data_IF_605427796199
#
_entry.id   IF_605427796199
#
_cell.length_a   1.000
_cell.length_b   1.000
_cell.length_c   1.000
_cell.angle_alpha   90.00
_cell.angle_beta   90.00
_cell.angle_gamma   90.00
#
_symmetry.space_group_name_H-M   'P 1'
#
loop_
_entity.id
_entity.type
_entity.pdbx_description
1 polymer ?
#
# COMPACT_ATOMS: atom_id res chain seq x y z
N UNK A 1 -32.56 36.70 3.75
CA UNK A 1 -31.19 36.79 4.32
C UNK A 1 -30.90 36.74 5.88
N UNK A 2 -30.70 35.45 6.09
CA UNK A 2 -30.82 34.82 7.41
C UNK A 2 -29.62 34.37 7.16
N UNK A 3 -28.20 35.08 7.36
CA UNK A 3 -26.71 33.80 7.06
C UNK A 3 -27.16 33.45 7.91
N UNK A 4 -26.46 31.88 7.49
CA UNK A 4 -25.29 31.32 7.32
C UNK A 4 -24.70 31.59 8.31
N UNK A 5 -25.06 31.29 9.79
CA UNK A 5 -24.75 30.54 11.05
C UNK A 5 -24.75 28.92 10.51
N UNK A 6 -23.57 28.93 9.42
CA UNK A 6 -22.85 27.59 9.40
C UNK A 6 -22.96 27.25 10.89
N UNK A 7 -23.15 26.27 11.18
CA UNK A 7 -22.89 25.03 12.35
C UNK A 7 -21.51 24.57 12.39
N UNK A 8 -20.71 25.84 12.80
CA UNK A 8 -19.38 25.98 13.10
C UNK A 8 -19.19 25.16 14.96
N UNK A 9 -19.72 24.06 15.14
CA UNK A 9 -19.56 23.24 16.31
C UNK A 9 -18.30 22.96 16.30
N UNK A 10 -17.90 23.84 17.69
CA UNK A 10 -16.11 23.29 17.62
C UNK A 10 -16.28 22.03 17.56
N UNK A 11 -15.49 21.56 16.88
CA UNK A 11 -14.91 20.59 17.45
C UNK A 11 -13.25 20.75 18.06
N UNK A 12 -13.61 20.97 19.22
CA UNK A 12 -12.90 21.37 20.75
C UNK A 12 -11.25 20.26 20.26
N UNK A 13 -9.99 21.03 19.48
CA UNK A 13 -8.97 20.33 19.88
C UNK A 13 -8.34 20.18 20.94
N UNK A 14 -7.40 19.13 21.09
CA UNK A 14 -6.33 18.72 22.10
C UNK A 14 -5.18 19.85 22.02
N UNK A 15 -5.25 20.64 22.58
CA UNK A 15 -3.49 21.89 22.82
C UNK A 15 -3.68 22.20 21.25
N UNK A 16 -2.68 21.82 20.29
CA UNK A 16 -2.48 22.55 19.01
C UNK A 16 -2.57 21.64 17.92
N UNK A 17 -3.89 20.65 18.28
CA UNK A 17 -3.84 19.66 17.38
C UNK A 17 -5.48 19.97 16.99
N UNK A 18 -6.18 19.65 16.04
CA UNK A 18 -7.44 19.64 16.04
C UNK A 18 -7.97 18.37 16.39
N UNK A 19 -8.93 17.90 16.68
CA UNK A 19 -9.40 16.58 17.04
C UNK A 19 -9.42 15.33 16.32
N UNK A 20 -9.51 15.33 14.72
CA UNK A 20 -9.33 14.53 13.91
C UNK A 20 -7.64 14.19 13.90
N UNK A 21 -6.79 15.27 13.97
CA UNK A 21 -6.01 14.96 13.96
C UNK A 21 -5.07 14.72 15.12
N UNK A 22 -5.66 15.07 16.59
CA UNK A 22 -4.94 14.21 17.53
C UNK A 22 -5.53 12.62 17.31
N UNK A 23 -6.82 12.26 16.94
CA UNK A 23 -7.02 11.25 17.03
C UNK A 23 -6.39 9.94 15.77
N UNK A 24 -5.98 10.67 14.97
CA UNK A 24 -5.26 9.80 14.02
C UNK A 24 -3.64 10.28 14.64
N UNK A 25 -2.98 10.45 15.54
CA UNK A 25 -1.74 10.71 15.85
C UNK A 25 -1.57 9.48 17.21
N UNK A 26 -2.71 10.02 17.94
CA UNK A 26 -2.78 9.01 19.03
C UNK A 26 -2.90 7.55 18.34
N UNK A 27 -3.92 6.88 17.62
CA UNK A 27 -3.95 5.79 16.92
C UNK A 27 -2.20 5.47 16.04
N UNK A 28 -1.63 6.96 15.45
CA UNK A 28 -0.15 6.26 14.81
C UNK A 28 0.89 6.48 15.89
N UNK A 29 0.61 6.64 17.29
CA UNK A 29 1.58 6.62 18.40
C UNK A 29 1.17 5.23 19.19
N UNK A 30 0.03 4.52 19.09
CA UNK A 30 0.04 3.41 19.56
C UNK A 30 0.05 2.26 18.47
N UNK A 31 0.29 2.44 17.28
CA UNK A 31 0.96 1.38 16.02
C UNK A 31 2.84 2.09 15.54
N UNK A 32 2.65 2.58 16.69
CA UNK A 32 4.37 3.46 16.29
C UNK A 32 5.66 2.50 17.61
N UNK A 33 5.01 2.04 18.73
CA UNK A 33 5.37 1.08 19.75
C UNK A 33 6.51 -0.19 18.82
N UNK A 34 7.54 -0.18 19.89
CA UNK A 34 8.39 -1.36 19.36
C UNK A 34 7.63 -2.62 19.62
N UNK A 35 6.71 -2.82 20.14
CA UNK A 35 5.94 -4.33 20.46
C UNK A 35 4.71 -4.13 19.59
N UNK A 36 4.55 -3.21 18.62
CA UNK A 36 3.17 -3.44 17.84
C UNK A 36 3.24 -4.21 16.76
N UNK A 37 2.73 -5.03 15.96
CA UNK A 37 2.92 -5.57 15.29
C UNK A 37 3.06 -5.22 13.75
N UNK A 38 2.73 -4.24 13.26
CA UNK A 38 3.20 -2.89 12.45
C UNK A 38 4.75 -2.84 12.43
N UNK A 39 5.49 -2.53 13.37
CA UNK A 39 6.52 -1.77 13.56
C UNK A 39 7.41 -3.67 13.95
N UNK A 40 7.32 -4.67 13.97
CA UNK A 40 7.99 -5.90 14.01
C UNK A 40 7.45 -5.97 12.50
N UNK A 41 6.21 -6.23 12.07
CA UNK A 41 6.39 -6.47 10.46
C UNK A 41 7.39 -5.37 9.42
N UNK A 42 7.41 -4.58 10.18
CA UNK A 42 8.29 -3.46 9.09
C UNK A 42 10.29 -3.33 9.33
N UNK A 43 10.35 -3.87 10.48
CA UNK A 43 11.39 -4.89 11.19
C UNK A 43 12.18 -5.81 10.36
N UNK A 44 10.88 -6.49 10.10
CA UNK A 44 11.02 -7.99 9.46
C UNK A 44 11.23 -7.73 8.22
N UNK A 45 10.43 -7.19 7.28
CA UNK A 45 10.52 -6.69 6.08
C UNK A 45 11.51 -6.20 5.58
N UNK A 46 11.79 -5.12 6.43
CA UNK A 46 13.45 -4.44 6.33
C UNK A 46 14.30 -5.56 6.66
N UNK A 47 14.61 -6.38 6.84
CA UNK A 47 15.28 -7.31 6.99
C UNK A 47 15.47 -8.47 6.29
N UNK A 48 14.28 -8.81 5.40
CA UNK A 48 13.71 -9.52 4.46
C UNK A 48 14.48 -9.09 3.11
N UNK A 49 15.82 -9.85 2.59
CA UNK A 49 16.77 -9.29 1.46
C UNK A 49 16.29 -9.82 0.52
N UNK A 50 14.76 -10.99 -0.06
CA UNK A 50 14.34 -11.67 -0.70
C UNK A 50 13.79 -11.06 -1.52
N UNK A 51 14.07 -10.57 -2.76
CA UNK A 51 13.43 -10.58 -3.95
C UNK A 51 11.96 -10.58 -4.65
N UNK A 52 11.58 -9.54 -3.54
CA UNK A 52 10.06 -8.93 -4.15
C UNK A 52 11.06 -7.25 -4.83
N UNK A 53 10.20 -6.91 -6.19
CA UNK A 53 10.66 -5.93 -6.37
C UNK A 53 10.14 -5.29 -5.74
N UNK A 54 10.59 -4.49 -4.56
CA UNK A 54 10.48 -3.28 -4.37
C UNK A 54 10.64 -2.47 -5.40
N UNK A 55 9.30 -1.35 -5.75
CA UNK A 55 9.27 -0.83 -6.75
C UNK A 55 10.71 0.19 -7.21
N UNK A 56 11.50 -0.21 -7.72
CA UNK A 56 12.64 0.01 -8.12
C UNK A 56 12.81 1.67 -8.29
N UNK A 57 12.93 2.58 -7.83
CA UNK A 57 13.19 3.98 -8.44
C UNK A 57 14.78 4.03 -8.91
N UNK A 58 14.37 3.82 -10.32
CA UNK A 58 15.37 3.53 -11.07
C UNK A 58 15.92 5.17 -11.17
N UNK A 59 16.61 5.74 -10.45
CA UNK A 59 17.86 6.75 -10.63
C UNK A 59 18.91 6.22 -10.64
N UNK A 60 19.31 6.08 -12.07
CA UNK A 60 20.13 5.23 -12.73
C UNK A 60 21.89 5.28 -12.64
N UNK A 61 22.32 5.83 -11.65
CA UNK A 61 23.73 6.72 -11.48
C UNK A 61 23.84 6.55 -10.00
N UNK A 62 24.27 5.73 -9.03
CA UNK A 62 24.41 5.47 -7.66
C UNK A 62 25.00 4.23 -7.30
N UNK A 63 26.12 3.85 -6.68
CA UNK A 63 26.03 2.40 -6.21
C UNK A 63 25.31 1.98 -5.05
N UNK A 64 24.20 1.62 -5.17
CA UNK A 64 22.94 0.88 -4.13
C UNK A 64 23.81 -0.15 -3.22
N UNK A 65 23.73 0.87 -1.58
CA UNK A 65 23.43 -0.24 -0.94
C UNK A 65 22.16 0.17 -0.71
N UNK A 66 21.14 -0.63 -1.31
CA UNK A 66 20.02 -0.64 -1.27
C UNK A 66 18.99 -0.81 0.39
N UNK A 67 19.18 -0.10 0.88
CA UNK A 67 18.43 0.08 2.45
C UNK A 67 16.45 -0.45 1.45
N UNK A 68 16.22 -1.30 2.17
CA UNK A 68 14.87 -1.65 1.75
C UNK A 68 14.21 -0.61 2.49
N UNK A 69 13.12 0.41 1.70
CA UNK A 69 12.53 1.25 2.17
C UNK A 69 11.70 1.47 3.12
N UNK A 70 10.77 -0.37 3.86
CA UNK A 70 10.60 -0.83 4.59
C UNK A 70 11.40 -0.21 6.09
N UNK A 71 12.68 -0.83 5.53
CA UNK A 71 13.62 -0.55 7.05
C UNK A 71 13.96 0.95 6.91
N UNK A 72 13.90 2.01 6.05
CA UNK A 72 13.66 3.27 6.20
C UNK A 72 12.31 3.99 6.85
N UNK A 73 11.78 3.77 6.40
CA UNK A 73 10.33 3.86 7.09
C UNK A 73 10.52 3.47 8.58
N UNK A 74 10.45 2.09 8.75
CA UNK A 74 11.18 1.51 10.18
C UNK A 74 11.76 2.79 10.87
N UNK A 75 13.10 3.18 10.78
CA UNK A 75 13.96 3.75 10.89
C UNK A 75 13.34 5.16 11.55
N UNK A 76 12.68 5.69 10.42
CA UNK A 76 12.03 7.32 10.45
C UNK A 76 11.10 7.48 11.94
N UNK A 77 9.94 6.28 11.34
CA UNK A 77 9.16 5.94 12.60
C UNK A 77 9.14 5.88 14.17
N UNK A 78 10.73 5.40 14.41
CA UNK A 78 11.55 5.10 15.49
C UNK A 78 12.08 6.24 15.92
N UNK A 79 12.34 7.13 14.95
CA UNK A 79 12.77 8.03 15.26
C UNK A 79 12.57 9.25 15.90
N UNK A 80 11.43 9.66 15.10
CA UNK A 80 10.00 10.41 15.44
C UNK A 80 9.59 9.93 17.32
N UNK A 81 9.32 8.42 17.05
CA UNK A 81 8.76 8.03 18.56
C UNK A 81 9.53 8.37 19.80
N UNK A 82 10.73 8.29 19.50
CA UNK A 82 11.94 8.33 20.00
C UNK A 82 11.86 9.87 21.09
N UNK A 83 11.56 11.13 20.02
CA UNK A 83 11.77 12.32 20.03
C UNK A 83 10.13 12.42 20.72
N UNK A 84 9.34 11.89 20.95
CA UNK A 84 8.21 11.92 21.58
C UNK A 84 8.10 11.24 22.91
N UNK A 85 9.18 10.66 23.44
CA UNK A 85 9.53 10.04 24.70
C UNK A 85 9.51 11.59 25.48
N UNK A 86 9.98 12.49 25.16
CA UNK A 86 10.00 13.85 25.76
C UNK A 86 9.03 14.35 26.59
N UNK A 87 7.69 13.86 25.69
CA UNK A 87 6.69 14.30 26.75
C UNK A 87 5.81 12.61 27.51
N UNK A 88 5.08 12.94 29.16
CA UNK A 88 4.81 11.69 29.30
C UNK A 88 3.58 10.84 28.53
N UNK A 89 2.96 11.51 27.80
CA UNK A 89 2.19 10.93 26.99
C UNK A 89 1.73 11.95 25.51
N UNK A 90 0.94 11.44 24.64
CA UNK A 90 0.27 11.98 23.11
C UNK A 90 -0.32 13.09 23.43
N UNK A 91 -1.28 13.34 25.17
CA UNK A 91 -1.89 14.45 24.99
C UNK A 91 -1.10 15.85 25.48
N UNK A 92 0.02 15.47 26.16
CA UNK A 92 1.20 16.33 27.14
C UNK A 92 1.90 16.94 25.80
N UNK A 93 2.52 16.23 24.85
CA UNK A 93 2.93 16.27 23.27
C UNK A 93 1.92 17.04 22.80
N UNK A 94 0.79 16.97 22.69
CA UNK A 94 -0.18 17.74 21.79
C UNK A 94 -0.75 19.36 22.48
N UNK A 95 -0.09 19.57 23.47
CA UNK A 95 0.03 20.98 24.04
C UNK A 95 0.66 21.59 24.28
N UNK A 96 2.19 20.43 23.48
CA UNK A 96 3.48 22.04 22.98
C UNK A 96 3.40 21.80 22.24
N UNK A 97 3.58 22.62 21.35
CA UNK A 97 4.02 23.51 19.69
C UNK A 97 4.82 22.40 19.01
N UNK A 98 6.10 22.10 19.28
CA UNK A 98 6.55 21.33 18.78
C UNK A 98 6.18 19.80 19.06
N UNK A 99 5.83 19.51 19.77
CA UNK A 99 5.36 18.02 20.14
C UNK A 99 4.02 17.63 19.25
N UNK A 100 3.03 18.50 19.15
CA UNK A 100 1.93 18.93 17.89
C UNK A 100 2.73 18.37 16.69
N UNK A 101 3.56 18.97 16.40
CA UNK A 101 4.44 18.82 14.80
C UNK A 101 4.78 17.60 14.64
N UNK A 102 5.45 17.18 15.42
CA UNK A 102 5.80 15.38 15.79
C UNK A 102 4.84 14.59 15.14
N UNK A 103 3.61 14.92 15.78
CA UNK A 103 2.55 13.90 16.04
C UNK A 103 1.32 14.46 15.19
N UNK A 104 2.18 15.23 14.40
CA UNK A 104 1.45 15.48 12.75
C UNK A 104 2.69 14.29 11.83
N UNK A 105 3.54 14.23 12.30
CA UNK A 105 4.89 13.76 11.29
C UNK A 105 4.90 12.63 11.30
N UNK A 106 4.48 12.10 12.63
CA UNK A 106 4.37 10.54 13.10
C UNK A 106 2.88 9.93 12.15
N UNK A 107 1.86 10.33 12.36
CA UNK A 107 0.61 10.28 11.93
C UNK A 107 0.71 10.01 10.08
N UNK A 108 1.45 10.85 9.51
CA UNK A 108 1.74 10.88 8.59
C UNK A 108 2.53 9.77 8.43
N UNK A 109 3.74 9.22 8.69
CA UNK A 109 4.97 8.64 8.38
C UNK A 109 4.21 6.99 8.29
N UNK A 110 3.32 6.99 9.95
CA UNK A 110 2.60 5.53 9.77
C UNK A 110 1.42 5.34 8.73
N UNK A 111 0.89 6.88 8.77
CA UNK A 111 -0.26 6.22 7.42
C UNK A 111 0.55 6.07 6.22
N UNK A 112 1.77 6.31 5.83
CA UNK A 112 1.78 6.30 4.39
C UNK A 112 2.97 5.31 4.57
N UNK A 113 3.00 4.58 5.35
CA UNK A 113 3.94 3.45 5.84
C UNK A 113 2.65 2.05 5.67
N UNK A 114 1.85 2.69 6.46
CA UNK A 114 0.64 1.53 5.94
C UNK A 114 -0.21 1.61 4.58
N UNK A 115 -0.18 1.90 4.74
CA UNK A 115 -0.88 2.21 2.95
C UNK A 115 0.09 1.64 2.23
N UNK A 116 1.08 1.90 2.09
CA UNK A 116 2.23 1.67 0.92
C UNK A 116 2.28 -0.21 1.67
N UNK A 117 2.75 -0.32 2.81
CA UNK A 117 2.99 -1.91 2.69
C UNK A 117 2.18 -2.07 3.88
N UNK A 118 0.77 -2.88 3.82
CA UNK A 118 0.32 -3.15 4.52
C UNK A 118 0.45 -4.84 5.34
N UNK A 119 0.14 -4.78 6.45
CA UNK A 119 0.15 -6.11 7.28
C UNK A 119 -0.57 -7.14 6.69
N UNK A 120 -1.65 -7.44 5.98
CA UNK A 120 -2.56 -7.93 5.43
C UNK A 120 -2.69 -7.72 3.99
N UNK A 121 -2.67 -9.09 2.97
CA UNK A 121 -3.31 -8.26 1.46
C UNK A 121 -4.24 -7.73 1.61
N UNK A 122 -4.34 -6.68 1.14
CA UNK A 122 -5.57 -5.89 0.59
C UNK A 122 -6.45 -6.71 -1.29
N UNK A 123 -7.35 -6.70 -0.50
CA UNK A 123 -8.38 -7.00 -2.00
C UNK A 123 -7.55 -6.21 -2.96
N UNK A 124 -7.01 -7.12 -3.92
CA UNK A 124 -6.42 -6.66 -5.27
C UNK A 124 -7.53 -6.57 -6.49
N UNK A 125 -7.54 -5.10 -6.83
CA UNK A 125 -8.30 -5.48 -8.73
C UNK A 125 -7.41 -6.01 -9.90
N UNK A 126 -7.78 -6.76 -10.31
CA UNK A 126 -6.97 -7.19 -11.45
C UNK A 126 -7.39 -6.51 -12.80
N UNK A 127 -6.40 -5.34 -13.13
CA UNK A 127 -6.66 -4.51 -14.35
C UNK A 127 -6.40 -5.34 -15.91
N UNK A 128 -6.15 -6.16 -15.95
CA UNK A 128 -5.55 -7.08 -16.96
C UNK A 128 -6.12 -7.77 -17.77
N UNK A 129 -7.24 -8.27 -16.77
CA UNK A 129 -8.29 -9.54 -17.40
C UNK A 129 -10.14 -8.97 -17.23
N UNK A 130 -11.13 -9.58 -18.21
CA UNK A 130 -12.14 -8.84 -17.72
C UNK A 130 -12.71 -10.37 -17.52
N UNK A 131 -13.64 -9.85 -16.69
CA UNK A 131 -14.88 -11.32 -16.06
C UNK A 131 -15.12 -12.03 -17.59
N UNK A 132 -15.32 -12.72 -17.34
CA UNK A 132 -15.90 -14.16 -18.03
C UNK A 132 -17.45 -13.72 -18.20
N UNK A 133 -17.99 -13.05 -17.39
CA UNK A 133 -19.63 -13.12 -17.09
C UNK A 133 -20.00 -11.72 -17.78
N UNK A 134 -19.46 -10.44 -16.88
CA UNK A 134 -20.03 -9.53 -17.42
C UNK A 134 -19.03 -8.98 -18.44
N UNK A 135 -18.06 -9.20 -18.65
CA UNK A 135 -17.14 -8.55 -19.79
C UNK A 135 -16.55 -7.34 -19.17
N UNK A 136 -16.33 -7.17 -17.65
CA UNK A 136 -16.06 -5.82 -17.41
C UNK A 136 -14.62 -6.04 -16.12
N UNK A 137 -13.66 -5.06 -16.60
CA UNK A 137 -12.74 -5.07 -15.18
C UNK A 137 -12.71 -4.92 -14.10
N UNK A 138 -13.71 -6.09 -13.25
CA UNK A 138 -14.26 -5.54 -12.19
C UNK A 138 -13.62 -6.81 -11.54
N UNK A 139 -12.45 -7.56 -11.31
CA UNK A 139 -11.62 -9.23 -11.13
C UNK A 139 -11.25 -8.41 -9.65
N UNK A 140 -11.56 -8.54 -8.96
CA UNK A 140 -10.48 -8.57 -7.83
C UNK A 140 -10.30 -9.87 -6.79
N UNK A 141 -8.92 -10.16 -6.59
CA UNK A 141 -8.21 -11.35 -5.65
C UNK A 141 -8.28 -10.63 -4.44
N UNK A 142 -9.01 -11.62 -3.48
CA UNK A 142 -9.38 -11.59 -2.11
C UNK A 142 -8.03 -12.56 -1.22
N UNK A 143 -7.40 -12.64 -0.49
CA UNK A 143 -6.74 -13.05 0.30
C UNK A 143 -7.55 -13.72 1.33
N UNK A 144 -6.64 -15.23 1.40
CA UNK A 144 -7.36 -16.04 2.70
C UNK A 144 -7.50 -15.26 3.88
N UNK A 145 -8.75 -15.28 4.63
CA UNK A 145 -8.88 -14.74 6.09
C UNK A 145 -8.29 -15.28 7.03
N UNK A 146 -8.76 -16.76 7.34
CA UNK A 146 -8.26 -17.61 8.62
C UNK A 146 -7.28 -18.43 7.89
N UNK A 147 -6.78 -19.62 8.71
CA UNK A 147 -5.78 -20.31 8.73
C UNK A 147 -6.55 -21.82 7.86
N UNK A 148 -6.03 -21.60 6.78
CA UNK A 148 -6.25 -22.64 5.94
C UNK A 148 -7.55 -22.44 4.68
N UNK A 149 -7.90 -21.31 4.99
CA UNK A 149 -8.33 -20.49 3.88
C UNK A 149 -7.69 -20.56 2.26
N UNK A 150 -7.92 -20.31 1.49
CA UNK A 150 -7.29 -19.83 0.26
C UNK A 150 -7.77 -18.50 -0.36
N UNK A 151 -7.14 -17.62 -0.95
CA UNK A 151 -7.10 -16.81 -2.14
C UNK A 151 -8.42 -17.10 -3.24
N UNK A 152 -9.26 -16.07 -3.13
CA UNK A 152 -10.22 -16.21 -4.23
C UNK A 152 -10.37 -15.23 -5.18
N UNK A 153 -10.98 -15.00 -6.20
CA UNK A 153 -11.02 -14.32 -7.11
C UNK A 153 -12.43 -14.07 -7.35
N UNK A 154 -12.60 -12.71 -6.89
CA UNK A 154 -14.16 -12.05 -7.06
C UNK A 154 -14.58 -11.23 -7.87
N UNK A 155 -15.51 -11.01 -8.67
CA UNK A 155 -16.21 -9.50 -9.65
C UNK A 155 -17.22 -9.40 -8.81
N UNK A 156 -17.34 -8.00 -9.16
CA UNK A 156 -18.70 -7.34 -8.78
C UNK A 156 -20.24 -7.54 -9.28
N UNK A 157 -19.80 -8.59 -10.70
CA UNK A 157 -21.03 -9.21 -10.75
C UNK A 157 -21.34 -10.53 -9.71
N UNK A 158 -20.75 -10.61 -9.16
CA UNK A 158 -21.01 -11.94 -8.44
C UNK A 158 -20.28 -13.21 -8.35
N UNK A 159 -19.85 -13.30 -9.90
CA UNK A 159 -18.86 -14.73 -10.42
C UNK A 159 -17.43 -14.32 -9.24
N UNK A 160 -17.84 -16.00 -9.14
CA UNK A 160 -16.00 -16.19 -8.50
C UNK A 160 -15.37 -16.98 -8.91
N UNK A 161 -14.21 -17.57 -8.85
CA UNK A 161 -13.30 -18.28 -9.13
C UNK A 161 -12.29 -18.59 -8.05
N UNK A 162 -11.46 -20.16 -8.35
CA UNK A 162 -10.54 -20.05 -7.32
C UNK A 162 -8.86 -19.51 -8.22
N UNK A 163 -8.26 -19.25 -7.34
CA UNK A 163 -6.60 -18.80 -7.70
C UNK A 163 -6.17 -19.71 -8.95
N UNK A 164 -5.99 -21.15 -8.34
CA UNK A 164 -5.68 -22.26 -9.55
C UNK A 164 -6.50 -22.22 -10.88
N UNK A 165 -7.91 -21.87 -10.38
CA UNK A 165 -8.78 -21.71 -11.91
C UNK A 165 -8.63 -20.13 -12.62
N UNK A 166 -8.18 -19.17 -11.99
CA UNK A 166 -7.30 -17.90 -12.20
C UNK A 166 -6.15 -18.25 -12.81
N UNK A 167 -5.02 -19.16 -12.12
CA UNK A 167 -3.89 -19.13 -12.91
C UNK A 167 -3.54 -19.74 -14.10
N UNK A 168 -4.59 -20.86 -14.49
CA UNK A 168 -5.03 -21.76 -15.33
C UNK A 168 -5.76 -20.40 -16.77
N UNK A 169 -6.29 -19.70 -16.36
CA UNK A 169 -6.73 -18.42 -17.45
C UNK A 169 -5.33 -17.77 -17.83
N UNK A 170 -4.94 -17.34 -16.97
CA UNK A 170 -4.15 -15.95 -16.83
C UNK A 170 -2.87 -16.85 -17.92
N UNK A 171 -2.40 -18.05 -17.99
CA UNK A 171 -1.70 -19.16 -18.77
C UNK A 171 -1.87 -18.97 -20.30
N UNK A 172 -3.11 -19.26 -20.13
CA UNK A 172 -3.82 -19.31 -21.45
C UNK A 172 -3.29 -17.99 -22.23
N UNK A 173 -3.83 -17.13 -21.45
CA UNK A 173 -4.16 -15.78 -22.39
C UNK A 173 -2.68 -15.16 -22.78
N UNK A 174 -1.81 -15.72 -21.79
CA UNK A 174 -0.28 -15.35 -22.09
C UNK A 174 0.39 -16.46 -22.82
N UNK A 175 -0.27 -17.40 -23.21
CA UNK A 175 -0.30 -18.33 -24.80
C UNK A 175 -0.72 -17.69 -25.65
N UNK A 176 -1.71 -16.94 -25.88
CA UNK A 176 -2.19 -16.98 -26.61
C UNK A 176 -1.63 -15.21 -26.75
N UNK A 177 -1.21 -14.28 -26.40
CA UNK A 177 0.08 -12.79 -26.53
C UNK A 177 1.21 -13.21 -26.81
N UNK A 178 1.53 -14.51 -26.83
CA UNK A 178 3.12 -14.27 -27.19
C UNK A 178 2.72 -15.07 -28.88
N UNK A 179 2.15 -15.93 -28.65
CA UNK A 179 1.72 -16.56 -30.43
C UNK A 179 1.30 -15.76 -31.38
N UNK A 180 0.30 -14.27 -30.99
CA UNK A 180 0.16 -13.17 -31.83
C UNK A 180 1.48 -12.60 -31.89
N UNK A 181 2.53 -11.89 -30.76
CA UNK A 181 3.31 -11.87 -31.01
C UNK A 181 4.24 -12.46 -32.12
N UNK A 182 4.46 -13.61 -31.94
CA UNK A 182 5.15 -14.20 -33.13
C UNK A 182 4.88 -14.20 -34.30
N UNK A 183 3.51 -14.15 -34.60
CA UNK A 183 2.46 -14.04 -35.48
C UNK A 183 3.19 -12.81 -36.28
N UNK A 184 2.90 -11.55 -35.50
CA UNK A 184 3.09 -10.22 -35.94
C UNK A 184 4.62 -10.36 -36.63
N UNK A 185 5.44 -10.71 -35.43
CA UNK A 185 6.97 -10.95 -36.24
C UNK A 185 7.71 -11.28 -37.53
N UNK A 186 6.62 -12.51 -37.25
CA UNK A 186 7.09 -13.11 -38.55
C UNK A 186 6.46 -12.73 -40.14
N UNK A 187 5.26 -12.14 -39.72
CA UNK A 187 4.73 -11.58 -40.88
C UNK A 187 5.92 -10.00 -40.87
N UNK A 188 6.12 -9.15 -40.43
CA UNK A 188 6.93 -8.18 -40.03
C UNK A 188 8.35 -8.81 -41.11
N UNK A 189 8.66 -9.65 -40.78
CA UNK A 189 10.11 -10.35 -41.12
C UNK A 189 9.68 -10.24 -42.70
N UNK A 190 8.28 -11.17 -43.14
CA UNK A 190 8.28 -11.47 -44.52
C UNK A 190 7.82 -10.74 -45.49
N UNK A 191 7.63 -9.14 -45.10
CA UNK A 191 6.82 -8.08 -45.70
C UNK A 191 8.74 -7.41 -45.73
N UNK A 192 9.71 -7.37 -44.55
CA UNK A 192 10.86 -6.94 -45.12
C UNK A 192 11.71 -7.71 -46.37
N UNK A 193 11.63 -9.04 -46.28
CA UNK A 193 12.05 -9.94 -47.24
C UNK A 193 11.81 -9.48 -48.50
N UNK A 194 10.46 -8.88 -49.16
CA UNK A 194 9.70 -8.98 -50.53
C UNK A 194 9.93 -7.31 -50.22
N UNK A 195 10.68 -6.48 -50.27
CA UNK A 195 11.00 -5.17 -50.20
C UNK A 195 12.39 -5.27 -50.79
N UNK A 196 13.55 -6.21 -50.82
CA UNK A 196 14.58 -5.58 -50.96
C UNK A 196 14.74 -6.75 -52.15
#
# INVERSE_FOLDING_TARGET
MQDTERAHLATEGVGYLEMRDYDKARWAYEQSHPASPFMQWLRTAGNVTFAVEDIRVDSGTSPGIPIPATKLAHDEITRISAELNKWPGVDEAAHDKFGASLLLDLGREVGTAMARWPMEDKPRRIRELMCGECEQFTLTVRPPRFEGDHSIVTCTCGYRMTMEEFEQLVDMFKKEDDDRKRKTLADARRSRRKSA
#
